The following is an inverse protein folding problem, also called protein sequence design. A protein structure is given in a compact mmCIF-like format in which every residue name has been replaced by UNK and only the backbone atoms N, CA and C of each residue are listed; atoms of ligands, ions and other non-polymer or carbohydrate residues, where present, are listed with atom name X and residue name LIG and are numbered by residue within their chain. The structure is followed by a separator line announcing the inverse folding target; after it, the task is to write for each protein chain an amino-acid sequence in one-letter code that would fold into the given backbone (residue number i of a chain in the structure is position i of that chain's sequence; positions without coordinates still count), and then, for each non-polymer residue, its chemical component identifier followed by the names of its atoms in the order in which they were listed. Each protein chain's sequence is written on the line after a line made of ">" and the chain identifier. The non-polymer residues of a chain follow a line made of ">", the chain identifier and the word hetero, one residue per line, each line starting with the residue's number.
data_IF_502304008911
#
_entry.id   IF_502304008911
#
_cell.length_a   1.000
_cell.length_b   1.000
_cell.length_c   1.000
_cell.angle_alpha   90.00
_cell.angle_beta   90.00
_cell.angle_gamma   90.00
#
_symmetry.space_group_name_H-M   'P 1'
#
loop_
_entity.id
_entity.type
_entity.pdbx_description
1 polymer ?
#
# COMPACT_ATOMS: atom_id res chain seq x y z
N UNK A 1 -5.94 -9.82 -19.53
CA UNK A 1 -6.57 -9.09 -18.74
C UNK A 1 -7.88 -8.79 -18.37
N UNK A 2 -8.65 -9.48 -17.45
CA UNK A 2 -9.84 -8.77 -17.39
C UNK A 2 -10.17 -8.11 -15.81
N UNK A 3 -10.96 -7.62 -15.45
CA UNK A 3 -11.27 -7.07 -14.65
C UNK A 3 -12.92 -6.95 -13.85
N UNK A 4 -13.25 -6.65 -12.71
CA UNK A 4 -14.12 -6.69 -12.02
C UNK A 4 -14.45 -5.26 -11.38
N UNK A 5 -15.44 -4.67 -11.35
CA UNK A 5 -16.41 -3.53 -10.53
C UNK A 5 -17.47 -3.93 -9.68
N UNK A 6 -16.34 -3.30 -8.27
CA UNK A 6 -17.54 -3.33 -7.31
C UNK A 6 -18.02 -2.43 -6.87
N UNK A 7 -19.30 -1.97 -6.11
CA UNK A 7 -19.25 -0.99 -5.32
C UNK A 7 -18.88 -1.16 -3.78
N UNK A 8 -18.55 -0.04 -3.55
CA UNK A 8 -17.62 -0.05 -1.64
C UNK A 8 -18.11 0.86 -0.99
N UNK A 9 -19.05 0.61 0.19
CA UNK A 9 -19.34 1.36 0.82
C UNK A 9 -17.90 2.15 1.98
N UNK A 10 -18.30 3.24 2.00
CA UNK A 10 -17.25 3.97 3.15
C UNK A 10 -16.69 3.21 4.51
N UNK A 11 -15.42 3.14 4.91
CA UNK A 11 -15.27 2.01 5.86
C UNK A 11 -15.08 3.37 7.08
N UNK A 12 -15.48 3.24 8.12
CA UNK A 12 -15.51 4.32 9.18
C UNK A 12 -14.92 3.69 10.15
N UNK A 13 -14.96 2.48 10.66
CA UNK A 13 -14.35 1.71 11.58
C UNK A 13 -13.02 1.56 11.31
N UNK A 14 -12.25 1.39 10.45
CA UNK A 14 -11.22 0.78 10.57
C UNK A 14 -9.81 2.07 10.38
N UNK A 15 -8.90 2.07 11.04
CA UNK A 15 -7.56 2.71 11.25
C UNK A 15 -7.06 2.75 9.65
N UNK A 16 -7.07 1.95 9.08
CA UNK A 16 -6.41 2.12 7.90
C UNK A 16 -7.51 1.58 6.77
N UNK A 17 -8.56 3.04 7.06
CA UNK A 17 -9.71 2.99 6.37
C UNK A 17 -9.45 3.02 4.39
N UNK A 18 -9.32 2.10 3.61
CA UNK A 18 -9.05 2.17 2.13
C UNK A 18 -10.09 2.77 1.28
N UNK A 19 -11.24 2.68 1.69
CA UNK A 19 -12.62 3.10 1.28
C UNK A 19 -12.96 4.66 2.33
N UNK A 20 -11.93 5.26 1.81
CA UNK A 20 -12.71 6.65 2.84
C UNK A 20 -13.86 7.24 2.61
N UNK A 21 -14.48 7.15 1.41
CA UNK A 21 -15.51 7.76 0.58
C UNK A 21 -16.42 6.10 0.03
N UNK A 22 -18.03 6.23 -0.26
CA UNK A 22 -18.34 5.32 -1.13
C UNK A 22 -18.02 5.22 -2.70
N UNK A 23 -16.95 4.27 -2.93
CA UNK A 23 -16.38 4.30 -4.30
C UNK A 23 -16.54 3.08 -5.34
N UNK A 24 -16.16 3.24 -6.07
CA UNK A 24 -16.34 2.32 -7.52
C UNK A 24 -15.20 1.68 -7.53
N UNK A 25 -14.81 0.19 -7.37
CA UNK A 25 -13.21 -0.18 -7.32
C UNK A 25 -13.43 -1.20 -7.97
N UNK A 26 -12.50 -1.00 -8.92
CA UNK A 26 -11.66 -1.81 -10.19
C UNK A 26 -10.81 -2.99 -9.77
N UNK A 27 -11.01 -4.15 -9.90
CA UNK A 27 -9.95 -5.17 -9.61
C UNK A 27 -9.52 -5.60 -10.52
N UNK A 28 -7.92 -4.96 -11.02
CA UNK A 28 -7.44 -5.16 -12.59
C UNK A 28 -6.66 -7.13 -11.71
N UNK A 29 -7.22 -7.77 -13.13
CA UNK A 29 -5.91 -9.06 -13.35
C UNK A 29 -5.04 -8.69 -14.69
N UNK A 30 -3.88 -8.79 -14.15
CA UNK A 30 -3.23 -8.29 -15.04
C UNK A 30 -2.11 -9.62 -15.48
N UNK A 31 -1.87 -10.10 -16.90
CA UNK A 31 -1.55 -11.27 -17.48
C UNK A 31 0.33 -10.11 -17.23
N UNK A 32 1.27 -11.71 -16.75
CA UNK A 32 2.66 -11.11 -16.53
C UNK A 32 3.68 -12.14 -17.12
N UNK A 33 4.31 -11.32 -18.34
CA UNK A 33 5.15 -12.26 -18.94
C UNK A 33 6.15 -12.46 -17.30
N UNK A 34 6.59 -14.05 -17.27
CA UNK A 34 7.63 -14.32 -16.26
C UNK A 34 8.83 -14.37 -16.58
N UNK A 35 9.41 -13.49 -17.27
CA UNK A 35 10.58 -12.89 -17.38
C UNK A 35 10.95 -11.57 -16.23
N UNK A 36 12.41 -10.93 -16.34
CA UNK A 36 12.98 -10.05 -15.42
C UNK A 36 12.08 -8.74 -15.95
N UNK A 37 12.41 -8.55 -17.40
CA UNK A 37 11.65 -7.52 -18.55
C UNK A 37 9.99 -7.26 -18.42
N UNK A 38 9.64 -8.50 -18.34
CA UNK A 38 7.88 -8.43 -17.89
C UNK A 38 8.36 -7.79 -16.59
N UNK A 39 8.09 -8.54 -15.75
CA UNK A 39 7.73 -8.17 -14.33
C UNK A 39 8.57 -6.27 -13.72
N UNK A 40 9.72 -6.03 -14.24
CA UNK A 40 9.78 -4.52 -14.58
C UNK A 40 8.95 -3.80 -15.28
N UNK A 41 8.39 -4.27 -16.46
CA UNK A 41 7.34 -3.77 -17.15
C UNK A 41 5.88 -3.09 -16.13
N UNK A 42 5.62 -4.58 -15.80
CA UNK A 42 4.50 -4.17 -14.90
C UNK A 42 5.02 -3.91 -13.73
N UNK A 43 5.83 -3.67 -13.03
CA UNK A 43 6.27 -2.60 -11.65
C UNK A 43 6.03 -1.50 -12.38
N UNK A 44 6.68 -1.19 -13.48
CA UNK A 44 6.60 0.61 -13.96
C UNK A 44 5.02 0.84 -14.56
N UNK A 45 4.05 0.13 -14.70
CA UNK A 45 2.70 0.04 -15.06
C UNK A 45 1.93 0.00 -13.86
N UNK A 46 2.14 -0.25 -13.01
CA UNK A 46 1.54 -0.62 -11.75
C UNK A 46 1.31 0.66 -11.01
N UNK A 47 3.00 1.33 -11.02
CA UNK A 47 3.34 2.68 -10.33
C UNK A 47 2.82 3.79 -11.07
N UNK A 48 2.73 3.97 -12.30
CA UNK A 48 1.76 4.44 -12.89
C UNK A 48 0.60 4.69 -12.54
N UNK A 49 -0.47 3.28 -12.47
CA UNK A 49 -1.65 3.42 -12.26
C UNK A 49 -1.92 3.98 -11.04
N UNK A 50 -1.23 3.41 -10.03
CA UNK A 50 -1.10 3.87 -8.67
C UNK A 50 -1.59 6.06 -8.70
N UNK A 51 -0.11 6.32 -9.45
CA UNK A 51 -0.11 7.44 -9.65
C UNK A 51 -1.41 8.56 -10.03
N UNK A 52 -2.25 7.95 -11.02
CA UNK A 52 -3.70 8.24 -11.32
C UNK A 52 -4.61 8.30 -10.89
N UNK A 53 -4.68 7.01 -9.69
CA UNK A 53 -5.67 6.92 -8.71
C UNK A 53 -5.49 7.56 -7.93
N UNK A 54 -4.63 8.07 -7.28
CA UNK A 54 -4.37 9.04 -6.04
C UNK A 54 -4.46 10.69 -6.79
N UNK A 55 -4.35 10.90 -8.24
CA UNK A 55 -4.33 11.84 -8.99
C UNK A 55 -6.15 12.55 -8.19
N UNK A 56 -6.89 11.27 -9.03
CA UNK A 56 -8.21 11.74 -9.31
C UNK A 56 -9.12 11.32 -7.84
N UNK A 57 -7.92 11.35 -6.75
CA UNK A 57 -8.59 11.57 -5.18
C UNK A 57 -8.96 10.49 -4.74
N UNK A 58 -8.27 8.96 -5.61
CA UNK A 58 -8.51 7.53 -5.07
C UNK A 58 -8.24 7.10 -4.26
N UNK A 59 -7.85 5.31 -4.12
CA UNK A 59 -6.81 5.10 -2.80
C UNK A 59 -7.11 3.25 -3.81
N UNK A 60 -6.17 2.63 -3.19
CA UNK A 60 -5.43 1.36 -3.52
C UNK A 60 -5.32 0.38 -2.12
N UNK A 61 -6.05 -1.03 -2.35
CA UNK A 61 -6.02 -1.94 -1.72
C UNK A 61 -4.22 -2.27 -1.01
N UNK A 62 -4.01 -2.43 0.01
CA UNK A 62 -2.19 -2.18 0.06
C UNK A 62 -1.69 -3.84 0.15
N UNK A 63 -2.71 -4.97 0.41
CA UNK A 63 -2.34 -6.39 0.86
C UNK A 63 -1.33 -6.99 -0.63
N UNK A 64 -2.22 -6.60 -2.06
CA UNK A 64 -1.71 -7.10 -3.19
C UNK A 64 -0.16 -7.14 -3.16
N UNK A 65 0.38 -6.21 -3.64
CA UNK A 65 1.64 -5.74 -4.15
C UNK A 65 2.81 -4.54 -3.37
N UNK A 66 4.40 -4.85 -3.12
CA UNK A 66 4.62 -4.38 -2.62
C UNK A 66 5.64 -3.44 -3.58
N UNK A 67 5.01 -3.19 -4.71
CA UNK A 67 5.78 -2.11 -5.56
C UNK A 67 5.64 -0.67 -5.58
N UNK A 68 5.20 -0.31 -4.30
CA UNK A 68 4.43 1.08 -4.30
C UNK A 68 5.72 1.76 -3.76
N UNK A 69 5.55 3.07 -4.01
CA UNK A 69 6.28 4.46 -3.36
C UNK A 69 6.15 4.63 -2.06
N UNK A 70 6.69 4.85 -1.05
CA UNK A 70 6.46 5.66 0.44
C UNK A 70 5.86 6.87 0.11
N UNK A 71 5.68 7.51 -0.91
CA UNK A 71 5.09 8.46 -1.00
C UNK A 71 3.33 8.44 -1.42
N UNK A 72 3.58 7.32 -2.47
CA UNK A 72 2.32 7.07 -2.76
C UNK A 72 1.19 5.91 -1.81
N UNK A 73 2.09 5.53 -1.01
CA UNK A 73 1.25 5.78 0.38
C UNK A 73 0.67 6.83 1.19
N UNK A 74 1.91 7.54 1.55
CA UNK A 74 1.18 8.79 2.57
C UNK A 74 0.26 9.11 1.88
N UNK A 75 0.06 9.72 0.21
CA UNK A 75 -1.10 10.04 -0.38
C UNK A 75 -2.07 9.59 -0.46
N UNK A 76 -2.04 8.25 -0.49
CA UNK A 76 -3.29 7.44 -0.48
C UNK A 76 -3.94 7.06 0.94
N UNK A 77 -3.18 6.75 2.32
CA UNK A 77 -3.38 6.66 3.66
C UNK A 77 -2.09 7.80 4.81
N UNK A 78 -3.12 9.36 4.54
CA UNK A 78 -2.02 10.30 5.48
C UNK A 78 -1.27 10.06 6.75
N UNK A 79 -2.15 8.73 7.38
CA UNK A 79 -2.36 8.26 8.86
C UNK A 79 -1.30 6.91 9.03
N UNK A 80 -0.77 6.64 7.55
CA UNK A 80 0.30 4.89 7.88
C UNK A 80 1.94 5.43 8.91
N UNK A 81 2.25 6.22 8.59
CA UNK A 81 3.00 6.35 9.93
C UNK A 81 2.78 5.96 11.28
N UNK A 82 1.25 6.76 11.58
CA UNK A 82 1.04 6.48 12.71
C UNK A 82 0.33 5.43 13.02
N UNK A 83 -0.08 4.37 12.16
CA UNK A 83 -0.38 2.67 11.82
C UNK A 83 0.77 2.45 11.92
N UNK A 84 2.01 2.59 11.85
CA UNK A 84 3.44 1.75 12.30
C UNK A 84 3.78 2.31 13.71
N UNK A 85 3.50 3.38 14.44
CA UNK A 85 3.65 4.07 15.86
C UNK A 85 2.51 3.07 16.40
N UNK A 86 1.54 2.51 16.26
CA UNK A 86 0.79 1.78 17.04
C UNK A 86 1.07 0.71 16.91
N UNK A 87 1.06 0.07 15.73
CA UNK A 87 1.56 -1.27 16.28
C UNK A 87 2.84 -1.28 16.77
N UNK A 88 3.89 -0.71 16.87
CA UNK A 88 5.36 -0.75 17.79
C UNK A 88 4.64 -0.35 19.25
N UNK A 89 3.83 0.03 19.47
CA UNK A 89 3.42 0.13 20.76
C UNK A 89 2.61 -0.77 21.28
N UNK A 90 1.71 -1.34 20.53
CA UNK A 90 0.93 -2.29 21.25
C UNK A 90 2.00 -3.81 20.98
N UNK A 91 2.65 -3.75 20.21
CA UNK A 91 3.42 -5.06 19.76
C UNK A 91 4.99 -4.82 19.91
N UNK A 92 5.63 -4.23 21.01
CA UNK A 92 6.87 -3.49 21.15
C UNK A 92 7.89 -4.68 20.51
N UNK A 93 7.75 -5.66 20.84
CA UNK A 93 8.88 -7.21 20.67
C UNK A 93 8.52 -7.72 19.40
N UNK A 94 7.70 -6.76 18.73
CA UNK A 94 7.22 -7.43 17.03
C UNK A 94 7.39 -8.74 17.13
N UNK A 95 6.25 -9.52 17.85
CA UNK A 95 6.14 -10.92 17.77
C UNK A 95 5.00 -11.32 16.90
N UNK A 96 3.77 -10.41 16.33
CA UNK A 96 3.41 -10.58 15.60
C UNK A 96 3.54 -9.74 13.85
N UNK A 97 4.69 -10.48 13.02
CA UNK A 97 4.77 -10.06 11.74
C UNK A 97 4.28 -10.81 10.37
N UNK A 98 4.35 -10.15 9.53
CA UNK A 98 3.81 -10.30 8.34
C UNK A 98 5.28 -9.95 7.15
N UNK A 99 5.01 -10.63 5.98
CA UNK A 99 6.49 -10.30 5.02
C UNK A 99 5.74 -8.17 4.23
N UNK A 100 4.12 -8.45 4.58
CA UNK A 100 3.34 -7.16 4.56
C UNK A 100 4.07 -5.96 5.46
N UNK A 101 3.95 -6.35 6.69
CA UNK A 101 4.67 -5.27 8.00
C UNK A 101 6.16 -5.25 7.44
N UNK A 102 6.50 -6.46 7.26
CA UNK A 102 8.17 -6.00 7.55
C UNK A 102 8.50 -5.35 6.04
N UNK A 103 8.24 -5.51 4.77
CA UNK A 103 8.18 -4.47 4.17
C UNK A 103 8.00 -2.91 4.31
N UNK A 104 6.63 -2.88 4.47
CA UNK A 104 6.64 -1.49 4.89
C UNK A 104 7.69 -0.88 6.20
N UNK A 105 7.59 -1.69 7.51
CA UNK A 105 8.78 -1.05 8.39
C UNK A 105 10.21 -0.83 7.76
N UNK A 106 10.25 -1.68 6.68
CA UNK A 106 11.84 -0.84 6.22
C UNK A 106 11.68 -0.19 5.14
N UNK A 107 10.26 -0.24 4.34
CA UNK A 107 10.16 1.11 3.46
C UNK A 107 10.55 2.98 4.61
N UNK A 108 9.65 2.46 5.70
CA UNK A 108 9.88 3.63 6.79
C UNK A 108 10.90 3.83 7.79
N UNK A 109 11.63 3.06 7.74
CA UNK A 109 13.17 2.62 8.30
C UNK A 109 13.89 4.29 8.10
N UNK A 110 14.04 4.98 8.82
CA UNK A 110 15.19 6.39 8.87
C UNK A 110 16.30 5.80 9.39
N UNK A 111 17.15 5.75 8.13
CA UNK A 111 18.41 5.35 8.61
C UNK A 111 19.43 6.48 9.41
N UNK A 112 18.58 7.53 9.79
CA UNK A 112 19.16 8.64 10.59
C UNK A 112 19.14 8.01 12.09
N UNK A 113 18.25 7.50 12.49
CA UNK A 113 17.52 7.15 13.95
C UNK A 113 18.34 5.86 14.18
N UNK A 114 19.38 5.03 13.64
CA UNK A 114 19.85 3.67 13.64
C UNK A 114 21.38 3.94 14.32
N UNK A 115 21.85 5.03 13.88
CA UNK A 115 22.97 5.58 14.26
C UNK A 115 23.27 5.85 15.39
N UNK A 116 22.39 6.06 16.51
CA UNK A 116 22.06 6.83 18.10
C UNK A 116 22.45 5.92 18.86
N UNK A 117 22.03 4.44 18.66
CA UNK A 117 21.80 3.10 19.71
C UNK A 117 23.58 2.89 19.40
#
# INVERSE_FOLDING_TARGET
>A
TYGTIRFIEKDQDSFLAWARESWVCIVCNLHVAHSEEGIEKVKKDFKNLLDRVIELGGCFYLTYHKWISKEQVEAAYPQFREFLMLKKRYDPSEVFQSDWYCYFKDLYRDPAVEATN
#
